data_IF_306935432246
#
_entry.id   IF_306935432246
#
_cell.length_a   1.000
_cell.length_b   1.000
_cell.length_c   1.000
_cell.angle_alpha   90.00
_cell.angle_beta   90.00
_cell.angle_gamma   90.00
#
_symmetry.space_group_name_H-M   'P 1'
#
loop_
_entity.id
_entity.type
_entity.pdbx_description
1 polymer ?
#
# COMPACT_ATOMS: atom_id res chain seq x y z
N UNK A 1 -4.46 -13.22 11.26
CA UNK A 1 -3.43 -12.02 10.67
C UNK A 1 -3.46 -10.88 11.67
N UNK A 2 -1.96 -11.04 11.84
CA UNK A 2 -1.48 -10.11 13.00
C UNK A 2 -1.49 -8.79 12.23
N UNK A 3 -1.67 -7.77 12.47
CA UNK A 3 -1.64 -6.31 12.56
C UNK A 3 -0.32 -5.45 13.08
N UNK A 4 0.46 -4.76 11.82
CA UNK A 4 1.60 -3.95 12.63
C UNK A 4 0.93 -2.39 11.60
N UNK A 5 2.26 -1.38 12.70
CA UNK A 5 2.55 -0.14 11.57
C UNK A 5 3.27 -0.47 10.56
N UNK A 6 3.18 0.80 9.75
CA UNK A 6 3.80 0.83 8.67
C UNK A 6 5.34 0.84 9.02
N UNK A 7 6.07 0.22 8.12
CA UNK A 7 7.67 0.47 8.20
C UNK A 7 7.90 1.56 7.19
N UNK A 8 9.18 2.59 7.33
CA UNK A 8 9.29 3.47 6.64
C UNK A 8 9.50 3.60 4.90
N UNK A 9 10.19 2.20 4.54
CA UNK A 9 9.50 1.98 2.93
C UNK A 9 8.32 2.06 2.64
N UNK A 10 7.49 1.49 3.04
CA UNK A 10 5.90 1.53 2.87
C UNK A 10 5.63 3.11 3.08
N UNK A 11 6.25 3.68 4.12
CA UNK A 11 5.23 4.31 4.22
C UNK A 11 5.82 5.71 3.39
N UNK A 12 7.06 5.94 2.93
CA UNK A 12 7.51 6.82 1.99
C UNK A 12 7.23 6.49 0.16
N UNK A 13 6.67 5.08 0.31
CA UNK A 13 6.28 4.96 -0.91
C UNK A 13 4.74 5.33 -1.00
N UNK A 14 3.88 5.18 0.18
CA UNK A 14 2.33 5.70 0.71
C UNK A 14 2.61 7.72 0.08
N UNK A 15 3.98 8.30 0.54
CA UNK A 15 3.85 9.43 0.59
C UNK A 15 3.96 10.03 -0.82
N UNK A 16 4.49 8.81 -1.69
CA UNK A 16 5.27 8.91 -3.02
C UNK A 16 3.73 9.11 -3.81
N UNK A 17 2.84 8.18 -3.35
CA UNK A 17 1.78 7.88 -4.12
C UNK A 17 1.09 8.64 -3.75
N UNK A 18 0.09 9.52 -2.91
CA UNK A 18 -0.60 10.80 -2.54
C UNK A 18 0.21 11.74 -2.86
N UNK A 19 0.98 12.28 -3.44
CA UNK A 19 1.73 13.83 -3.23
C UNK A 19 1.06 14.53 -4.27
N UNK A 20 0.69 13.61 -4.97
CA UNK A 20 -0.48 14.84 -6.14
C UNK A 20 -2.41 14.61 -6.14
N UNK A 21 -2.40 13.83 -5.12
CA UNK A 21 -3.68 13.39 -5.08
C UNK A 21 -4.45 14.81 -4.16
N UNK A 22 -5.51 14.94 -4.83
CA UNK A 22 -6.73 15.99 -4.29
C UNK A 22 -6.89 16.31 -2.61
N UNK A 23 -7.24 14.84 -2.52
CA UNK A 23 -7.16 14.39 -1.25
C UNK A 23 -5.75 14.17 -0.10
N UNK A 24 -4.73 14.50 -0.48
CA UNK A 24 -3.41 14.23 -0.29
C UNK A 24 -3.31 14.77 1.48
N UNK A 25 -3.41 15.92 2.02
CA UNK A 25 -3.20 15.88 3.60
C UNK A 25 -4.43 14.73 4.24
N UNK A 26 -5.78 14.58 4.04
CA UNK A 26 -6.73 13.84 4.59
C UNK A 26 -6.11 12.78 4.88
N UNK A 27 -5.95 11.98 3.65
CA UNK A 27 -4.94 10.56 3.40
C UNK A 27 -3.59 10.38 3.78
N UNK A 28 -2.81 11.57 4.08
CA UNK A 28 -1.72 11.17 5.03
C UNK A 28 -1.37 11.53 6.51
N UNK A 29 -2.36 12.44 6.90
CA UNK A 29 -2.82 12.27 8.02
C UNK A 29 -3.77 10.70 8.61
N UNK A 30 -4.10 9.23 7.82
CA UNK A 30 -4.49 8.62 8.34
C UNK A 30 -3.25 7.34 8.78
N UNK A 31 -1.49 8.03 7.58
CA UNK A 31 -0.78 6.91 8.06
C UNK A 31 -0.19 7.24 9.05
N UNK A 32 0.06 8.19 9.98
CA UNK A 32 0.59 8.41 11.31
C UNK A 32 0.20 7.15 12.90
N UNK A 33 -1.20 6.50 12.34
CA UNK A 33 -1.39 5.30 13.36
C UNK A 33 -1.87 4.50 12.42
N UNK A 34 -2.19 4.05 11.13
CA UNK A 34 -2.47 3.17 10.35
C UNK A 34 -1.45 1.77 10.68
N UNK A 35 -2.87 0.99 10.90
CA UNK A 35 -2.38 -0.57 10.96
C UNK A 35 -2.70 -1.03 9.96
N UNK A 36 -1.47 -2.08 9.38
CA UNK A 36 -1.68 -2.53 8.46
C UNK A 36 -1.43 -4.19 8.69
N UNK A 37 -2.22 -5.30 7.76
CA UNK A 37 -1.52 -6.28 7.74
C UNK A 37 -1.08 -7.13 6.32
N UNK A 38 -0.03 -7.82 6.29
CA UNK A 38 0.54 -8.46 5.67
C UNK A 38 -0.55 -9.32 4.81
N UNK A 39 -0.70 -8.77 3.50
CA UNK A 39 -1.84 -9.92 2.53
C UNK A 39 -0.61 -11.04 2.06
N UNK A 40 0.30 -10.68 2.01
CA UNK A 40 1.58 -11.90 0.60
C UNK A 40 1.96 -12.49 1.85
N UNK A 41 2.69 -13.99 2.08
CA UNK A 41 3.09 -14.78 3.19
C UNK A 41 4.31 -13.91 3.18
N UNK A 42 5.09 -13.59 1.96
CA UNK A 42 6.52 -12.81 2.90
C UNK A 42 6.53 -11.95 3.78
N UNK A 43 5.61 -11.09 4.19
CA UNK A 43 5.66 -9.99 4.62
C UNK A 43 6.44 -9.18 3.78
N UNK A 44 6.42 -8.86 3.08
CA UNK A 44 6.70 -7.92 2.04
C UNK A 44 5.81 -7.76 0.52
N UNK A 45 5.29 -7.09 0.36
CA UNK A 45 4.46 -6.85 -0.80
C UNK A 45 3.05 -5.79 -1.15
N UNK A 46 1.88 -7.12 -0.65
CA UNK A 46 0.85 -6.04 -0.72
C UNK A 46 0.19 -5.96 0.64
N UNK A 47 -0.33 -5.24 1.00
CA UNK A 47 -0.92 -4.61 2.56
C UNK A 47 -2.57 -4.60 2.86
N UNK A 48 -3.04 -4.80 3.44
CA UNK A 48 -4.26 -4.69 3.76
C UNK A 48 -4.27 -3.43 4.99
N UNK A 49 -5.07 -2.48 5.04
CA UNK A 49 -4.91 -1.12 6.12
C UNK A 49 -6.39 -1.86 6.30
N UNK A 50 -5.87 -1.78 8.54
CA UNK A 50 -6.95 -2.56 9.27
C UNK A 50 -7.92 -1.16 8.96
N UNK A 51 -9.43 -1.74 9.04
CA UNK A 51 -10.11 -1.08 9.85
C UNK A 51 -10.76 -0.87 10.86
N UNK A 52 -11.66 -0.28 11.50
CA UNK A 52 -12.21 -0.71 12.64
C UNK A 52 -13.95 -0.64 12.21
N UNK A 53 -14.09 -0.92 11.16
CA UNK A 53 -15.00 -0.90 10.04
C UNK A 53 -15.44 -2.58 9.50
N UNK A 54 -15.88 -3.45 10.05
CA UNK A 54 -15.97 -4.76 9.34
C UNK A 54 -16.15 -4.82 8.04
N UNK A 55 -17.41 -3.81 7.74
CA UNK A 55 -18.42 -3.98 6.07
C UNK A 55 -17.25 -3.14 4.99
N UNK A 56 -15.74 -3.04 5.54
CA UNK A 56 -15.00 -2.24 4.83
C UNK A 56 -14.87 -2.60 3.03
N UNK A 57 -15.33 -2.25 2.37
CA UNK A 57 -15.10 -2.73 0.91
C UNK A 57 -14.37 -2.13 -0.37
N UNK A 58 -13.91 -2.61 -1.24
CA UNK A 58 -12.81 -2.19 -2.25
C UNK A 58 -13.86 -0.80 -2.95
N UNK A 59 -13.40 0.52 -2.78
CA UNK A 59 -14.00 1.53 -3.37
C UNK A 59 -13.36 1.68 -4.86
N UNK A 60 -11.91 2.68 -4.70
CA UNK A 60 -11.47 3.33 -6.45
C UNK A 60 -9.65 2.53 -6.16
N UNK A 61 -9.51 2.74 -7.40
CA UNK A 61 -7.57 3.13 -7.21
C UNK A 61 -7.25 4.22 -7.39
N UNK A 62 -6.64 5.13 -6.43
CA UNK A 62 -6.23 6.39 -6.53
C UNK A 62 -4.81 6.83 -6.78
N UNK A 63 -3.93 5.97 -6.97
CA UNK A 63 -2.27 6.00 -7.20
C UNK A 63 -2.20 5.00 -7.69
N UNK A 64 -0.98 4.63 -8.24
CA UNK A 64 -0.08 3.59 -9.14
C UNK A 64 0.99 4.30 -9.70
N UNK A 65 2.02 3.12 -9.35
CA UNK A 65 3.63 3.15 -9.61
C UNK A 65 4.16 2.39 -10.21
N UNK A 66 5.36 2.32 -10.27
CA UNK A 66 6.00 0.80 -10.73
C UNK A 66 7.23 1.15 -10.14
N UNK A 67 8.26 0.52 -10.01
CA UNK A 67 9.66 0.06 -9.37
C UNK A 67 10.56 -1.26 -9.82
N UNK A 68 11.67 -1.15 -10.08
CA UNK A 68 12.68 -2.40 -10.00
C UNK A 68 12.96 -3.17 -8.35
N UNK A 69 12.67 -4.29 -8.57
CA UNK A 69 12.67 -5.20 -7.34
C UNK A 69 14.37 -5.20 -7.21
N UNK A 70 14.50 -6.56 -6.10
CA UNK A 70 16.31 -6.39 -5.92
C UNK A 70 16.45 -7.42 -7.09
N UNK A 71 16.21 -8.30 -7.45
CA UNK A 71 16.36 -9.05 -8.85
C UNK A 71 15.94 -8.26 -10.31
N UNK A 72 16.30 -6.78 -10.39
CA UNK A 72 15.61 -6.04 -11.37
C UNK A 72 14.21 -6.36 -12.37
N UNK A 73 13.62 -7.21 -11.49
CA UNK A 73 12.10 -7.57 -11.82
C UNK A 73 10.99 -6.54 -11.66
N UNK A 74 10.60 -5.68 -12.55
CA UNK A 74 9.14 -4.64 -12.56
C UNK A 74 8.46 -5.44 -11.15
N UNK A 75 8.26 -4.28 -10.39
CA UNK A 75 6.92 -4.25 -9.35
C UNK A 75 5.66 -3.42 -9.89
N UNK A 76 4.87 -3.82 -9.72
CA UNK A 76 3.67 -2.91 -10.25
C UNK A 76 2.96 -2.48 -8.72
N UNK A 77 2.49 -1.19 -8.47
CA UNK A 77 1.62 -1.30 -7.33
C UNK A 77 0.71 0.04 -7.90
N UNK A 78 -0.49 -0.52 -7.21
CA UNK A 78 -1.75 0.27 -7.01
C UNK A 78 -2.76 0.93 -5.33
N UNK A 79 -2.67 1.90 -5.33
CA UNK A 79 -3.05 2.14 -4.10
C UNK A 79 -4.62 2.54 -4.19
N UNK A 80 -5.29 1.46 -3.18
CA UNK A 80 -6.69 2.04 -3.85
C UNK A 80 -7.26 2.39 -1.94
N UNK A 81 -8.71 3.02 -1.94
CA UNK A 81 -9.49 3.63 -1.22
C UNK A 81 -10.73 2.81 -1.27
N UNK A 82 -11.17 2.65 -0.05
CA UNK A 82 -12.83 2.31 0.20
C UNK A 82 -13.66 3.03 -0.28
N UNK A 83 -15.06 2.09 -0.08
CA UNK A 83 -16.02 2.89 -1.03
C UNK A 83 -16.52 4.52 -0.20
N UNK A 84 -15.83 4.48 1.01
CA UNK A 84 -16.20 5.32 2.06
C UNK A 84 -14.74 6.60 1.89
N UNK A 85 -13.63 6.45 1.34
CA UNK A 85 -12.78 7.37 0.80
C UNK A 85 -11.66 6.74 1.38
N UNK A 86 -11.61 6.09 2.28
CA UNK A 86 -10.48 5.78 3.92
C UNK A 86 -9.48 4.61 2.57
N UNK A 87 -7.56 4.69 3.22
CA UNK A 87 -6.97 3.52 2.72
C UNK A 87 -7.25 2.24 3.06
N UNK A 88 -7.35 1.45 2.10
CA UNK A 88 -8.08 0.13 1.69
C UNK A 88 -6.88 -0.91 1.43
N UNK A 89 -6.20 -0.55 0.64
CA UNK A 89 -5.16 -1.76 -0.17
C UNK A 89 -3.97 -1.05 -0.52
N UNK A 90 -2.93 -1.31 -0.17
CA UNK A 90 -1.57 -1.19 -1.18
C UNK A 90 -1.44 -2.46 -1.90
N UNK A 91 -1.42 -2.79 -3.16
CA UNK A 91 -1.10 -3.70 -3.88
C UNK A 91 0.15 -3.77 -4.68
N UNK A 92 1.22 -4.71 -4.42
CA UNK A 92 2.26 -4.70 -5.04
C UNK A 92 2.78 -5.94 -5.52
N UNK A 93 2.77 -6.28 -6.52
CA UNK A 93 2.60 -7.58 -7.66
C UNK A 93 3.94 -7.38 -8.71
N UNK A 94 4.62 -8.19 -9.10
CA UNK A 94 5.69 -8.53 -10.00
C UNK A 94 5.12 -8.84 -11.05
N UNK A 95 5.51 -8.62 -12.32
CA UNK A 95 5.08 -8.98 -13.57
C UNK A 95 5.22 -10.57 -13.79
N UNK A 96 6.11 -11.32 -13.42
CA UNK A 96 6.98 -12.94 -13.17
C UNK A 96 5.82 -13.32 -11.98
N UNK A 97 4.89 -13.19 -11.72
CA UNK A 97 3.98 -13.70 -10.60
C UNK A 97 5.15 -14.15 -9.28
N UNK A 98 6.60 -13.20 -9.25
CA UNK A 98 7.17 -13.80 -8.25
C UNK A 98 7.05 -12.75 -6.99
N UNK A 99 7.38 -13.40 -5.94
CA UNK A 99 7.25 -12.95 -4.61
C UNK A 99 7.92 -11.61 -4.76
N UNK A 100 7.20 -10.38 -3.83
CA UNK A 100 8.02 -8.83 -4.20
C UNK A 100 9.09 -9.07 -3.21
N UNK A 101 10.83 -8.59 -3.55
CA UNK A 101 11.77 -9.04 -2.22
C UNK A 101 11.73 -7.50 -1.48
N UNK A 102 11.97 -6.84 -2.36
CA UNK A 102 11.77 -5.10 -1.51
C UNK A 102 10.94 -4.40 -2.05
N UNK A 103 10.79 -3.26 -1.16
CA UNK A 103 10.45 -2.31 -1.47
C UNK A 103 11.55 -0.56 -1.46
N UNK A 104 11.54 -0.18 -2.10
CA UNK A 104 12.67 0.39 -2.28
C UNK A 104 12.33 1.82 -1.08
N UNK A 105 13.22 2.62 -0.80
CA UNK A 105 12.99 3.82 -0.03
C UNK A 105 12.96 4.75 -1.40
N UNK A 106 11.69 6.07 -1.29
CA UNK A 106 10.93 6.82 -2.01
C UNK A 106 11.22 8.05 -1.75
#
# INVERSE_FOLDING_TARGET
MTSRPLNLPELGLLIYLLRDHAQAEQLLGQLHAAQVADITASGVGSLRFVSSHPEQRLGERVASTQFLDEDGVPVLVSLYLDQQGNLFELDCWKVDDAPVRRIPAF
#
